data_IF_148602232298
#
_entry.id   IF_148602232298
#
_cell.length_a   1.000
_cell.length_b   1.000
_cell.length_c   1.000
_cell.angle_alpha   90.00
_cell.angle_beta   90.00
_cell.angle_gamma   90.00
#
_symmetry.space_group_name_H-M   'P 1'
#
loop_
_entity.id
_entity.type
_entity.pdbx_description
1 polymer ?
#
# COMPACT_ATOMS: atom_id res chain seq x y z
N UNK A 1 -12.85 14.49 -8.25
CA UNK A 1 -12.09 14.08 -6.41
C UNK A 1 -10.45 13.78 -6.72
N UNK A 2 -10.44 13.60 -7.34
CA UNK A 2 -8.56 13.38 -7.10
C UNK A 2 -7.68 14.31 -8.01
N UNK A 3 -8.29 15.11 -9.13
CA UNK A 3 -7.99 16.28 -9.09
C UNK A 3 -7.46 17.17 -8.67
N UNK A 4 -8.66 17.70 -7.54
CA UNK A 4 -8.50 18.33 -6.62
C UNK A 4 -7.10 18.55 -5.63
N UNK A 5 -6.72 16.86 -5.07
CA UNK A 5 -5.77 16.43 -4.74
C UNK A 5 -4.50 16.27 -5.47
N UNK A 6 -4.13 16.71 -6.24
CA UNK A 6 -3.46 16.07 -7.79
C UNK A 6 -2.58 15.15 -7.47
N UNK A 7 -3.81 14.32 -7.66
CA UNK A 7 -3.57 12.59 -7.13
C UNK A 7 -3.83 12.22 -9.12
N UNK A 8 -3.10 11.69 -9.26
CA UNK A 8 -3.05 11.10 -11.39
C UNK A 8 -3.39 9.37 -10.40
N UNK A 9 -4.38 8.45 -11.34
CA UNK A 9 -4.74 7.15 -11.55
C UNK A 9 -4.23 6.26 -12.43
N UNK A 10 -3.29 5.72 -12.04
CA UNK A 10 -2.85 4.85 -12.69
C UNK A 10 -3.69 3.05 -12.90
N UNK A 11 -4.47 3.02 -14.03
CA UNK A 11 -4.92 1.85 -14.00
C UNK A 11 -4.79 0.40 -14.67
N UNK A 12 -4.79 -0.83 -13.63
CA UNK A 12 -3.99 -1.63 -14.19
C UNK A 12 -4.67 -3.06 -13.63
N UNK A 13 -5.82 -3.23 -14.09
CA UNK A 13 -6.61 -4.21 -13.77
C UNK A 13 -6.73 -6.10 -14.80
N UNK A 14 -6.34 -5.68 -15.53
CA UNK A 14 -5.93 -6.91 -16.65
C UNK A 14 -4.49 -7.41 -17.09
N UNK A 15 -4.54 -8.63 -16.95
CA UNK A 15 -3.06 -9.10 -17.96
C UNK A 15 -2.09 -7.94 -18.63
N UNK A 16 -3.08 -7.33 -19.48
CA UNK A 16 -1.98 -6.39 -20.32
C UNK A 16 -2.12 -5.67 -20.06
N UNK A 17 -2.93 -4.86 -19.61
CA UNK A 17 -2.93 -3.32 -18.71
C UNK A 17 -2.31 -3.53 -17.26
N UNK A 18 -2.13 -4.49 -16.56
CA UNK A 18 -0.60 -5.13 -15.46
C UNK A 18 0.46 -4.33 -16.34
N UNK A 19 0.88 -4.91 -17.13
CA UNK A 19 2.62 -4.81 -17.43
C UNK A 19 1.98 -2.86 -17.78
N UNK A 20 1.33 -2.19 -18.79
CA UNK A 20 1.51 -0.78 -19.05
C UNK A 20 1.34 0.08 -17.99
N UNK A 21 0.24 -0.47 -16.52
CA UNK A 21 0.55 -0.01 -15.08
C UNK A 21 1.80 0.15 -14.99
N UNK A 22 2.19 -0.77 -14.96
CA UNK A 22 3.72 -1.30 -14.19
C UNK A 22 4.83 -0.17 -14.92
N UNK A 23 4.77 -0.38 -16.13
CA UNK A 23 5.51 0.71 -16.82
C UNK A 23 5.52 2.18 -16.22
N UNK A 24 4.49 2.59 -16.15
CA UNK A 24 3.95 3.89 -16.24
C UNK A 24 4.06 4.21 -14.81
N UNK A 25 4.19 3.17 -13.16
CA UNK A 25 4.94 3.35 -11.83
C UNK A 25 6.01 3.68 -12.03
N UNK A 26 7.33 2.72 -12.97
CA UNK A 26 8.40 2.64 -13.46
C UNK A 26 8.52 4.64 -13.64
N UNK A 27 8.02 4.91 -14.40
CA UNK A 27 8.93 6.03 -15.25
C UNK A 27 7.90 7.43 -13.98
N UNK A 28 6.82 7.46 -13.48
CA UNK A 28 6.04 7.60 -12.41
C UNK A 28 7.38 8.19 -11.27
N UNK A 29 7.97 7.08 -10.83
CA UNK A 29 8.68 7.16 -9.84
C UNK A 29 10.21 7.44 -10.17
N UNK A 30 10.91 7.59 -11.81
CA UNK A 30 11.83 7.95 -12.25
C UNK A 30 11.98 9.47 -12.30
N UNK A 31 10.69 10.07 -12.38
CA UNK A 31 10.39 11.56 -12.61
C UNK A 31 9.81 11.55 -10.93
N UNK A 32 10.68 10.78 -10.02
CA UNK A 32 10.19 12.14 -8.49
C UNK A 32 8.95 11.64 -7.90
N UNK A 33 8.32 11.14 -8.43
CA UNK A 33 6.66 11.44 -8.38
C UNK A 33 6.45 10.09 -7.11
N UNK A 34 5.61 10.03 -5.62
CA UNK A 34 5.24 8.96 -5.13
C UNK A 34 4.22 8.05 -5.50
N UNK A 35 4.16 6.77 -5.38
CA UNK A 35 3.12 5.97 -5.92
C UNK A 35 2.38 5.25 -4.48
N UNK A 36 0.91 5.43 -4.13
CA UNK A 36 0.31 4.89 -3.46
C UNK A 36 -0.04 3.17 -4.23
N UNK A 37 0.01 2.49 -3.48
CA UNK A 37 -0.45 0.86 -3.88
C UNK A 37 -0.81 0.32 -3.28
N UNK A 38 -1.92 -0.56 -3.34
CA UNK A 38 -2.83 -1.88 -2.13
C UNK A 38 -1.77 -2.95 -2.77
N UNK A 39 -1.27 -3.52 -1.59
CA UNK A 39 -0.35 -4.33 -2.20
C UNK A 39 -0.79 -5.77 -1.76
N UNK A 40 -2.26 -6.07 -2.12
CA UNK A 40 -3.07 -7.35 -2.47
C UNK A 40 -3.41 -6.98 -3.69
N UNK A 41 -3.51 -6.29 -4.00
CA UNK A 41 -3.67 -6.00 -5.83
C UNK A 41 -5.28 -6.44 -5.87
N UNK A 42 -5.46 -5.77 -7.00
CA UNK A 42 -7.68 -6.02 -7.61
C UNK A 42 -8.27 -6.85 -7.13
N UNK A 43 -7.35 -8.19 -6.91
CA UNK A 43 -7.85 -9.77 -7.19
C UNK A 43 -8.15 -10.45 -5.69
N UNK A 44 -7.02 -9.62 -4.87
CA UNK A 44 -6.91 -10.20 -3.52
C UNK A 44 -6.15 -11.99 -3.55
N UNK A 45 -6.19 -12.47 -2.32
CA UNK A 45 -6.76 -12.36 -1.21
C UNK A 45 -6.60 -11.11 -0.07
N UNK A 46 -7.43 -10.64 0.36
CA UNK A 46 -7.10 -9.17 1.60
C UNK A 46 -6.15 -9.18 2.34
N UNK A 47 -5.10 -8.61 2.43
CA UNK A 47 -3.65 -8.31 3.00
C UNK A 47 -2.86 -8.74 2.85
N UNK A 48 -2.83 -10.06 1.67
CA UNK A 48 -1.61 -10.45 1.33
C UNK A 48 -0.56 -10.08 0.41
N UNK A 49 0.60 -9.66 0.67
CA UNK A 49 1.56 -9.17 -0.27
C UNK A 49 2.17 -9.99 -1.81
N UNK A 50 1.80 -8.92 -2.36
CA UNK A 50 1.87 -9.25 -4.04
C UNK A 50 3.33 -9.28 -4.40
N UNK A 51 3.48 -9.78 -5.27
CA UNK A 51 5.24 -9.51 -5.65
C UNK A 51 5.77 -8.67 -6.76
N UNK A 52 4.24 -7.82 -6.90
CA UNK A 52 4.39 -6.35 -8.32
C UNK A 52 4.88 -5.52 -6.79
N UNK A 53 4.84 -5.19 -5.94
CA UNK A 53 5.19 -4.00 -5.15
C UNK A 53 6.94 -3.99 -4.91
N UNK A 54 7.43 -5.40 -4.74
CA UNK A 54 8.84 -6.16 -4.69
C UNK A 54 9.13 -5.58 -5.86
N UNK A 55 8.63 -6.50 -6.87
CA UNK A 55 9.32 -6.48 -8.34
C UNK A 55 9.38 -4.61 -9.14
N UNK A 56 8.60 -3.99 -8.07
CA UNK A 56 8.74 -2.25 -8.54
C UNK A 56 9.42 -1.74 -7.61
N UNK A 57 9.88 -2.23 -6.65
CA UNK A 57 11.11 -1.52 -5.62
C UNK A 57 12.41 -2.31 -6.35
N UNK A 58 12.64 -3.29 -6.45
CA UNK A 58 13.54 -3.59 -7.35
C UNK A 58 13.96 -2.69 -8.58
N UNK A 59 12.68 -2.79 -9.42
CA UNK A 59 13.16 -2.05 -10.96
C UNK A 59 14.00 -0.86 -10.20
N UNK A 60 13.01 0.53 -9.82
CA UNK A 60 13.28 1.56 -9.37
C UNK A 60 14.20 1.80 -8.15
N UNK A 61 14.48 1.01 -7.33
CA UNK A 61 15.02 1.14 -6.44
C UNK A 61 14.59 2.05 -5.58
N UNK A 62 13.65 2.15 -5.37
CA UNK A 62 12.46 3.27 -4.34
C UNK A 62 12.05 2.36 -3.57
N UNK A 63 12.37 2.78 -2.16
CA UNK A 63 11.69 2.20 -0.75
C UNK A 63 10.31 2.05 -1.14
N UNK A 64 9.99 0.60 -0.50
CA UNK A 64 8.56 0.19 -0.19
C UNK A 64 7.96 1.17 1.31
N UNK A 65 7.02 2.21 1.46
CA UNK A 65 6.87 2.45 3.02
C UNK A 65 5.46 2.05 3.13
N UNK A 66 5.25 1.06 4.43
CA UNK A 66 3.99 0.98 4.41
C UNK A 66 3.14 2.01 5.18
N UNK A 67 2.23 1.73 4.41
CA UNK A 67 0.91 3.20 5.33
C UNK A 67 -0.43 1.95 5.30
N UNK A 68 -0.69 2.24 7.14
CA UNK A 68 -1.97 1.98 7.22
C UNK A 68 -3.07 3.31 8.09
N UNK A 69 -4.25 3.04 7.62
CA UNK A 69 -5.21 3.84 8.01
C UNK A 69 -6.42 3.58 8.82
N UNK A 70 -7.07 4.26 9.96
CA UNK A 70 -8.43 3.53 10.38
C UNK A 70 -9.15 4.97 10.46
N UNK A 71 -10.62 5.15 10.59
CA UNK A 71 -11.13 6.22 10.36
C UNK A 71 -12.33 5.91 11.74
N UNK A 72 -12.73 6.63 12.38
CA UNK A 72 -13.56 6.63 13.95
C UNK A 72 -15.19 6.09 13.28
N UNK A 73 -15.53 7.08 12.13
CA UNK A 73 -16.54 6.86 12.02
C UNK A 73 -16.70 6.76 10.60
N UNK A 74 -16.61 4.84 10.29
CA UNK A 74 -17.26 4.73 8.49
C UNK A 74 -18.55 3.42 8.63
N UNK A 75 -18.72 2.79 7.41
CA UNK A 75 -19.44 2.45 6.56
C UNK A 75 -18.42 1.14 5.38
N UNK A 76 -18.99 0.18 6.07
CA UNK A 76 -18.23 -1.28 5.35
C UNK A 76 -18.60 -1.70 4.57
N UNK A 77 -18.28 -1.67 3.54
CA UNK A 77 -19.08 -2.68 1.68
C UNK A 77 -18.69 -3.61 1.95
N UNK A 78 -19.96 -4.90 1.52
CA UNK A 78 -19.56 -6.26 1.38
C UNK A 78 -18.80 -6.21 0.41
N UNK A 79 -17.82 -6.15 0.14
CA UNK A 79 -16.77 -6.40 -0.80
C UNK A 79 -15.65 -7.31 -0.20
N UNK A 80 -14.91 -7.94 -0.89
CA UNK A 80 -13.94 -8.74 -0.91
C UNK A 80 -13.11 -8.50 0.29
N UNK A 81 -12.19 -7.00 0.15
CA UNK A 81 -11.66 -6.02 0.72
C UNK A 81 -12.17 -5.58 1.86
N UNK A 82 -13.63 -5.30 2.39
CA UNK A 82 -14.33 -4.71 3.41
C UNK A 82 -14.03 -3.40 2.85
N UNK A 83 -14.19 -2.69 1.29
CA UNK A 83 -14.01 -1.46 1.60
C UNK A 83 -14.29 -0.34 2.33
N UNK A 84 -13.44 0.71 3.18
CA UNK A 84 -13.96 1.26 3.98
C UNK A 84 -14.23 2.98 3.54
N UNK A 85 -15.93 3.07 3.67
CA UNK A 85 -16.29 5.09 3.33
C UNK A 85 -16.28 5.39 4.98
N UNK A 86 -15.51 6.45 4.51
CA UNK A 86 -15.41 7.61 5.81
C UNK A 86 -16.47 8.21 5.57
N UNK A 87 -17.10 8.66 6.92
CA UNK A 87 -18.43 9.49 7.05
C UNK A 87 -17.26 10.93 6.85
N UNK A 88 -18.38 12.04 6.57
CA UNK A 88 -17.76 13.46 6.28
C UNK A 88 -17.44 13.51 7.76
N UNK A 89 -16.14 14.60 8.12
CA UNK A 89 -15.71 15.16 9.64
C UNK A 89 -15.54 13.85 10.25
N UNK A 90 -15.69 12.53 9.96
CA UNK A 90 -14.44 12.05 10.72
C UNK A 90 -13.17 11.55 10.94
N UNK A 91 -12.77 11.68 12.43
CA UNK A 91 -11.36 11.38 12.63
C UNK A 91 -10.65 10.16 12.08
N UNK A 92 -9.55 10.31 11.41
CA UNK A 92 -8.99 9.57 10.96
C UNK A 92 -7.24 9.32 11.57
N UNK A 93 -6.75 8.13 11.90
CA UNK A 93 -5.24 7.92 12.10
C UNK A 93 -4.64 7.51 10.82
N UNK A 94 -3.25 7.43 10.28
CA UNK A 94 -2.43 7.49 9.47
C UNK A 94 -1.15 6.63 10.38
N UNK A 95 -0.62 5.35 10.01
CA UNK A 95 0.42 5.24 10.77
C UNK A 95 1.49 4.97 9.44
N UNK A 96 2.89 4.89 9.92
CA UNK A 96 3.37 4.78 8.78
C UNK A 96 4.65 3.83 9.37
N UNK A 97 5.17 2.87 8.55
CA UNK A 97 6.39 1.79 8.99
C UNK A 97 7.51 2.09 8.42
N UNK A 98 8.63 1.49 9.03
CA UNK A 98 9.82 1.98 8.04
C UNK A 98 9.84 1.46 6.75
N UNK A 99 11.00 2.81 5.96
CA UNK A 99 10.92 2.03 4.71
C UNK A 99 11.82 1.25 4.40
N UNK A 100 11.20 -0.16 3.73
CA UNK A 100 12.08 -1.23 2.72
C UNK A 100 12.20 -0.97 2.16
N UNK A 101 14.03 -1.40 2.01
CA UNK A 101 14.64 -1.34 0.82
C UNK A 101 14.79 -2.45 0.08
N UNK A 102 14.62 -2.82 -1.28
CA UNK A 102 14.83 -4.29 -1.85
C UNK A 102 15.81 -3.75 -2.91
N UNK A 103 16.70 -4.77 -2.58
CA UNK A 103 18.22 -4.72 -3.59
C UNK A 103 17.66 -4.82 -5.18
N UNK A 104 18.81 -4.67 -6.19
CA UNK A 104 17.67 -5.02 -7.48
C UNK A 104 18.40 -6.51 -7.89
N UNK A 105 19.25 -7.12 -7.36
CA UNK A 105 19.76 -8.46 -7.67
C UNK A 105 19.46 -9.13 -5.91
N UNK A 106 18.94 -10.45 -6.29
CA UNK A 106 19.00 -11.03 -5.22
C UNK A 106 18.51 -12.22 -5.24
N UNK A 107 18.58 -13.44 -4.53
CA UNK A 107 18.36 -14.79 -4.89
C UNK A 107 16.45 -14.96 -4.72
N UNK A 108 16.36 -16.06 -5.81
CA UNK A 108 15.15 -16.68 -4.78
C UNK A 108 14.62 -16.88 -3.12
N UNK A 109 15.77 -17.22 -2.66
CA UNK A 109 15.56 -17.05 -1.49
C UNK A 109 15.27 -15.60 -0.20
N UNK A 110 16.34 -15.33 -0.89
CA UNK A 110 15.95 -13.92 -0.06
C UNK A 110 14.89 -12.75 -0.34
N UNK A 111 14.42 -13.32 -1.73
CA UNK A 111 13.10 -12.52 -2.37
C UNK A 111 11.26 -12.69 -1.93
N UNK A 112 11.79 -14.30 -1.21
CA UNK A 112 10.78 -14.76 -0.19
C UNK A 112 11.23 -14.48 1.56
N UNK A 113 12.60 -13.84 1.70
CA UNK A 113 12.33 -13.69 2.89
C UNK A 113 12.09 -11.77 3.13
N UNK A 114 12.39 -11.48 1.72
CA UNK A 114 11.92 -10.01 1.63
C UNK A 114 10.61 -9.86 1.63
N UNK A 115 9.87 -10.60 1.04
CA UNK A 115 8.08 -10.74 1.02
C UNK A 115 7.85 -11.19 2.49
N UNK A 116 8.55 -12.02 3.07
CA UNK A 116 7.75 -11.73 4.84
C UNK A 116 8.43 -11.27 5.89
N UNK A 117 8.84 -10.42 5.27
CA UNK A 117 9.24 -9.25 6.14
C UNK A 117 8.50 -8.12 5.40
N UNK A 118 7.88 -7.99 4.68
CA UNK A 118 7.18 -7.07 4.23
C UNK A 118 5.45 -7.28 4.90
N UNK A 119 5.18 -8.65 4.58
CA UNK A 119 3.96 -9.30 5.52
C UNK A 119 4.26 -8.89 6.60
N UNK A 120 5.09 -9.31 7.58
CA UNK A 120 5.18 -9.33 9.14
C UNK A 120 4.78 -7.36 9.61
N UNK A 121 5.57 -6.45 8.68
CA UNK A 121 5.75 -5.13 8.82
C UNK A 121 3.91 -4.45 8.58
N UNK A 122 3.72 -5.39 7.53
CA UNK A 122 1.82 -4.68 7.44
C UNK A 122 1.55 -5.43 8.85
N UNK A 123 1.38 -6.95 8.96
CA UNK A 123 0.12 -7.63 10.04
C UNK A 123 0.78 -6.27 11.02
N UNK A 124 1.70 -6.39 12.04
CA UNK A 124 1.97 -5.51 12.88
C UNK A 124 1.08 -4.03 12.74
N UNK A 125 1.39 -2.75 11.73
CA UNK A 125 0.83 -2.08 11.67
C UNK A 125 -0.45 -1.76 11.13
N UNK A 126 -1.41 -3.05 11.05
CA UNK A 126 -2.46 -3.29 11.01
C UNK A 126 -3.31 -3.61 12.51
N UNK A 127 -2.21 -4.15 13.60
CA UNK A 127 -2.65 -4.65 14.85
C UNK A 127 -2.68 -3.04 15.28
N UNK A 128 -1.34 -2.43 15.41
CA UNK A 128 -1.03 -1.30 15.80
C UNK A 128 -2.28 -0.29 15.52
N UNK A 129 -2.86 -0.42 14.06
CA UNK A 129 -4.00 0.70 14.14
C UNK A 129 -5.29 0.43 14.33
N UNK A 130 -5.11 -0.99 14.85
CA UNK A 130 -6.67 -1.74 14.97
C UNK A 130 -7.06 -1.00 16.62
N UNK A 131 -5.67 -1.39 17.12
CA UNK A 131 -5.49 -0.98 18.94
C UNK A 131 -5.65 0.47 19.15
N UNK A 132 -5.39 1.17 18.00
CA UNK A 132 -5.42 2.72 18.23
C UNK A 132 -7.08 3.41 18.65
N UNK A 133 -6.88 3.85 19.73
CA UNK A 133 -7.72 4.65 20.67
C UNK A 133 -7.74 6.42 20.25
N UNK A 134 -9.19 6.72 19.85
CA UNK A 134 -9.73 7.88 19.23
C UNK A 134 -9.21 9.30 20.47
N UNK A 135 -9.92 8.33 21.57
CA UNK A 135 -10.33 9.10 22.61
C UNK A 135 -8.95 9.47 23.32
N UNK A 136 -7.52 8.99 23.10
CA UNK A 136 -6.62 9.14 23.62
C UNK A 136 -6.41 10.73 23.20
N UNK A 137 -5.89 11.63 24.11
CA UNK A 137 -5.23 12.67 23.64
C UNK A 137 -3.92 12.75 22.98
N UNK A 138 -3.67 13.24 21.42
CA UNK A 138 -2.08 13.19 21.33
C UNK A 138 -1.73 14.03 22.48
N UNK A 139 -0.42 13.99 22.47
CA UNK A 139 0.36 14.89 23.80
C UNK A 139 1.32 15.52 22.51
#
# INVERSE_FOLDING_TARGET
LFKLINMKIIYGSSKKKGVSAFIKMIKAIENGESIAITPDGPKGPKEIVKDGIIKLAQTTGAPIVPLFWKVKNHKLLNSWDNFIIPFPFSKGVYIFGEPIHVKRKVTAKKLFQIKNSIQNEFDKLTKEVENYNFNKKVK
#
